data_IF_913852863829
#
_entry.id   IF_913852863829
#
_cell.length_a   1.000
_cell.length_b   1.000
_cell.length_c   1.000
_cell.angle_alpha   90.00
_cell.angle_beta   90.00
_cell.angle_gamma   90.00
#
_symmetry.space_group_name_H-M   'P 1'
#
loop_
_entity.id
_entity.type
_entity.pdbx_description
1 polymer ?
#
# COMPACT_ATOMS: atom_id res chain seq x y z
N UNK A 1 16.05 -9.85 -9.80
CA UNK A 1 15.02 -8.70 -9.82
C UNK A 1 16.19 -7.43 -9.82
N UNK A 2 16.06 -7.49 -11.43
CA UNK A 2 16.87 -6.82 -12.26
C UNK A 2 17.33 -5.30 -12.13
N UNK A 3 15.93 -5.00 -12.12
CA UNK A 3 14.82 -3.32 -11.58
C UNK A 3 15.15 -3.04 -10.76
N UNK A 4 15.64 -3.20 -9.22
CA UNK A 4 15.60 -2.96 -8.17
C UNK A 4 14.34 -2.89 -7.43
N UNK A 5 14.19 -1.43 -6.16
CA UNK A 5 13.24 -1.21 -6.13
C UNK A 5 12.08 -0.92 -6.53
N UNK A 6 11.26 -0.94 -6.31
CA UNK A 6 9.62 -0.01 -7.31
C UNK A 6 9.86 1.02 -7.09
N UNK A 7 10.20 1.73 -5.79
CA UNK A 7 10.26 3.27 -5.93
C UNK A 7 11.37 3.92 -6.64
N UNK A 8 12.18 3.14 -7.06
CA UNK A 8 13.44 3.41 -7.33
C UNK A 8 12.98 3.45 -9.18
N UNK A 9 12.58 2.52 -9.26
CA UNK A 9 11.74 1.96 -10.38
C UNK A 9 10.43 2.95 -11.10
N UNK A 10 9.91 3.47 -10.74
CA UNK A 10 8.79 4.44 -10.69
C UNK A 10 9.26 6.23 -11.08
N UNK A 11 10.43 5.97 -10.53
CA UNK A 11 11.20 7.36 -10.35
C UNK A 11 11.89 7.43 -11.57
N UNK A 12 12.79 6.64 -11.92
CA UNK A 12 13.51 6.61 -13.32
C UNK A 12 12.65 6.51 -14.41
N UNK A 13 11.38 5.74 -14.09
CA UNK A 13 10.53 5.63 -15.58
C UNK A 13 9.75 6.70 -15.43
N UNK A 14 9.55 7.89 -14.46
CA UNK A 14 8.39 8.81 -14.74
C UNK A 14 7.77 9.16 -16.11
N UNK A 15 6.40 9.26 -15.94
CA UNK A 15 5.98 9.46 -16.75
C UNK A 15 6.12 9.01 -18.30
N UNK A 16 6.97 8.03 -18.20
CA UNK A 16 7.21 6.97 -19.74
C UNK A 16 5.89 5.67 -19.46
N UNK A 17 6.26 5.15 -18.35
CA UNK A 17 5.20 4.28 -18.09
C UNK A 17 3.75 3.87 -18.00
N UNK A 18 3.11 3.07 -19.31
CA UNK A 18 1.60 3.95 -19.37
C UNK A 18 0.68 2.80 -18.27
N UNK A 19 -0.19 3.56 -18.92
CA UNK A 19 -1.53 3.06 -17.05
C UNK A 19 -1.51 1.63 -17.04
N UNK A 20 -1.88 0.87 -18.33
CA UNK A 20 -2.05 -0.19 -17.83
C UNK A 20 -0.95 -1.23 -17.59
N UNK A 21 0.51 -0.94 -17.40
CA UNK A 21 1.80 -1.12 -16.41
C UNK A 21 1.66 -0.74 -15.37
N UNK A 22 0.92 0.58 -14.50
CA UNK A 22 0.79 1.15 -13.63
C UNK A 22 -0.11 -0.02 -12.75
N UNK A 23 -1.60 -0.46 -13.49
CA UNK A 23 -2.55 -1.23 -12.98
C UNK A 23 -1.96 -2.42 -12.66
N UNK A 24 -0.81 -3.34 -13.85
CA UNK A 24 -0.23 -4.40 -13.67
C UNK A 24 0.41 -4.10 -12.18
N UNK A 25 1.35 -3.35 -11.78
CA UNK A 25 2.38 -3.34 -10.76
C UNK A 25 1.29 -3.18 -9.71
N UNK A 26 0.07 -2.53 -9.42
CA UNK A 26 -0.88 -2.97 -8.73
C UNK A 26 -1.49 -4.25 -8.26
N UNK A 27 -1.98 -4.66 -9.16
CA UNK A 27 -2.30 -6.37 -9.46
C UNK A 27 -1.10 -6.87 -8.98
N UNK A 28 -0.12 -7.29 -9.21
CA UNK A 28 1.08 -8.11 -9.02
C UNK A 28 1.44 -8.38 -7.20
N UNK A 29 1.30 -6.52 -6.43
CA UNK A 29 1.81 -5.76 -5.16
C UNK A 29 0.16 -7.01 -4.60
N UNK A 30 -1.11 -6.75 -5.16
CA UNK A 30 -2.20 -7.03 -4.35
C UNK A 30 -2.46 -8.45 -4.37
N UNK A 31 -1.51 -9.23 -5.30
CA UNK A 31 -1.84 -10.88 -5.35
C UNK A 31 -0.92 -11.47 -4.32
N UNK A 32 0.46 -10.62 -4.03
CA UNK A 32 1.44 -10.94 -2.80
C UNK A 32 0.95 -10.93 -1.74
N UNK A 33 -0.08 -9.66 -1.49
CA UNK A 33 -0.53 -9.38 -0.12
C UNK A 33 -2.15 -10.57 0.08
N UNK A 34 -2.76 -10.83 -0.78
CA UNK A 34 -4.19 -11.68 -0.53
C UNK A 34 -3.20 -12.75 -0.45
N UNK A 35 -1.66 -13.28 -0.80
CA UNK A 35 -1.71 -14.88 -0.35
C UNK A 35 -0.99 -14.20 1.02
N UNK A 36 -0.55 -13.79 1.40
CA UNK A 36 -0.41 -13.65 2.88
C UNK A 36 -1.54 -13.39 3.68
N UNK A 37 -2.56 -12.62 3.42
CA UNK A 37 -3.61 -12.09 4.40
C UNK A 37 -4.43 -13.75 4.52
N UNK A 38 -4.31 -14.89 3.26
CA UNK A 38 -4.84 -16.10 3.77
C UNK A 38 -3.99 -17.12 4.33
N UNK A 39 -2.69 -16.84 4.39
CA UNK A 39 -1.60 -17.42 4.81
C UNK A 39 -1.72 -16.85 6.96
N UNK A 40 -2.44 -15.90 7.12
CA UNK A 40 -2.42 -15.12 8.51
C UNK A 40 -1.14 -14.55 8.48
N UNK A 41 -0.37 -14.19 7.21
CA UNK A 41 1.05 -13.50 7.56
C UNK A 41 0.33 -11.43 7.63
N UNK A 42 1.27 -11.02 8.37
CA UNK A 42 1.17 -9.52 8.35
C UNK A 42 2.56 -9.04 8.37
N UNK A 43 2.49 -8.39 7.13
CA UNK A 43 4.05 -7.91 6.17
C UNK A 43 4.26 -6.71 7.39
N UNK A 44 3.17 -5.26 8.00
CA UNK A 44 3.39 -4.17 8.84
C UNK A 44 4.66 -3.66 8.23
N UNK A 45 5.43 -3.12 7.43
CA UNK A 45 5.85 -2.57 6.33
C UNK A 45 5.93 -2.20 4.90
N UNK A 46 4.55 -2.58 4.31
CA UNK A 46 4.48 -2.35 3.00
C UNK A 46 4.53 -1.54 2.23
N UNK A 47 5.39 -0.99 1.41
CA UNK A 47 5.67 0.22 0.79
C UNK A 47 6.39 -0.42 -0.48
N UNK A 48 6.22 0.69 -1.29
CA UNK A 48 6.62 0.62 -3.14
C UNK A 48 8.53 0.45 -2.91
N UNK A 49 9.39 0.94 -1.54
CA UNK A 49 10.58 0.51 -1.05
C UNK A 49 10.71 -1.01 -1.22
N UNK A 50 9.75 -1.64 -0.74
CA UNK A 50 10.21 -2.75 0.22
C UNK A 50 9.07 -3.72 -0.98
N UNK A 51 8.95 -3.44 -2.37
CA UNK A 51 8.55 -4.37 -3.53
C UNK A 51 10.05 -4.15 -4.26
N UNK A 52 10.13 -5.29 -5.08
CA UNK A 52 11.18 -5.61 -6.21
C UNK A 52 10.68 -5.56 -7.88
N UNK A 53 11.34 -5.38 -8.83
CA UNK A 53 10.82 -5.35 -9.68
C UNK A 53 11.80 -6.15 -10.85
N UNK A 54 11.28 -6.99 -11.37
CA UNK A 54 12.48 -7.94 -12.46
C UNK A 54 12.22 -7.41 -13.41
N UNK A 55 12.98 -7.94 -14.78
CA UNK A 55 13.44 -7.55 -16.31
C UNK A 55 12.09 -7.69 -16.84
N UNK A 56 11.22 -8.25 -16.55
CA UNK A 56 9.65 -8.04 -17.47
C UNK A 56 8.83 -7.29 -16.59
N UNK A 57 9.03 -6.36 -15.72
CA UNK A 57 8.20 -5.48 -14.97
C UNK A 57 7.41 -5.95 -14.18
N UNK A 58 7.49 -7.31 -13.30
CA UNK A 58 6.69 -7.67 -12.46
C UNK A 58 7.16 -7.64 -11.11
N UNK A 59 6.41 -6.79 -10.42
CA UNK A 59 6.62 -6.63 -9.27
C UNK A 59 6.48 -7.93 -8.40
N UNK A 60 7.32 -7.79 -6.79
CA UNK A 60 7.03 -8.22 -5.94
C UNK A 60 7.17 -8.11 -4.48
N UNK A 61 6.68 -8.46 -3.50
CA UNK A 61 6.54 -7.70 -2.46
C UNK A 61 7.73 -8.75 -1.85
N UNK A 62 8.79 -7.83 -0.55
CA UNK A 62 9.54 -8.06 -0.32
C UNK A 62 10.00 -8.02 1.00
N UNK A 63 11.68 -7.89 1.96
CA UNK A 63 11.80 -7.23 2.89
C UNK A 63 10.27 -7.58 4.23
N UNK A 64 10.40 -9.37 4.27
CA UNK A 64 10.01 -9.95 5.26
C UNK A 64 10.27 -9.84 6.47
N UNK A 65 11.33 -8.95 6.79
CA UNK A 65 12.12 -8.77 8.22
C UNK A 65 11.49 -8.07 9.61
N UNK A 66 10.30 -7.67 9.47
CA UNK A 66 8.90 -7.00 10.38
C UNK A 66 7.99 -8.53 10.15
N UNK A 67 8.10 -8.70 9.01
CA UNK A 67 6.63 -10.21 8.97
C UNK A 67 6.60 -10.88 10.04
N UNK A 68 5.20 -11.34 10.53
CA UNK A 68 4.66 -12.11 11.76
C UNK A 68 3.37 -13.19 11.21
N UNK A 69 3.51 -14.25 11.74
CA UNK A 69 2.58 -15.26 11.41
C UNK A 69 1.60 -14.98 12.96
N UNK A 70 0.10 -14.87 12.68
CA UNK A 70 -0.73 -14.14 13.52
C UNK A 70 -2.03 -14.59 13.37
N UNK A 71 -2.26 -16.28 14.43
CA UNK A 71 -3.48 -16.60 14.10
C UNK A 71 -4.93 -16.21 14.58
N UNK A 72 -4.77 -14.70 14.60
CA UNK A 72 -6.14 -14.16 15.43
C UNK A 72 -6.31 -13.07 14.44
N UNK A 73 -5.02 -12.49 13.65
CA UNK A 73 -4.99 -11.64 12.93
C UNK A 73 -4.48 -10.36 13.57
N UNK A 74 -4.24 -10.28 14.69
CA UNK A 74 -4.11 -9.37 15.56
C UNK A 74 -2.76 -9.05 16.31
N UNK A 75 -1.89 -8.29 16.36
CA UNK A 75 -0.41 -7.95 16.87
C UNK A 75 -0.32 -7.12 17.88
N UNK A 76 -0.13 -6.42 18.80
CA UNK A 76 0.62 -5.30 19.24
C UNK A 76 1.67 -5.39 19.47
N UNK A 77 2.63 -4.20 19.18
CA UNK A 77 3.82 -4.50 19.65
C UNK A 77 4.51 -3.97 20.98
N UNK A 78 5.27 -4.44 21.40
CA UNK A 78 5.90 -4.13 22.56
C UNK A 78 6.84 -2.73 22.86
N UNK A 79 6.70 -1.82 21.69
CA UNK A 79 7.39 -0.44 21.38
C UNK A 79 8.27 -0.67 21.34
N UNK A 80 9.41 0.40 20.64
CA UNK A 80 10.77 0.57 20.20
C UNK A 80 11.34 0.69 18.87
N UNK A 81 10.83 0.30 17.87
CA UNK A 81 10.69 -0.02 16.36
C UNK A 81 10.34 1.26 15.89
N UNK A 82 11.51 2.09 14.77
CA UNK A 82 11.24 3.05 13.58
C UNK A 82 10.33 1.87 12.78
N UNK A 83 9.06 2.65 12.64
CA UNK A 83 7.63 2.26 11.71
C UNK A 83 7.60 3.31 10.81
N UNK A 84 7.14 2.62 9.49
CA UNK A 84 6.99 3.77 9.16
C UNK A 84 5.48 4.42 8.90
N UNK A 85 5.40 5.70 9.20
CA UNK A 85 4.00 6.52 10.07
C UNK A 85 3.22 6.74 8.57
N UNK A 86 3.96 7.51 7.41
CA UNK A 86 2.93 7.97 6.21
C UNK A 86 2.74 6.66 5.80
N UNK A 87 2.68 5.19 5.71
CA UNK A 87 2.07 4.03 5.38
C UNK A 87 1.24 3.51 6.75
N UNK A 88 1.09 4.24 7.91
CA UNK A 88 0.69 3.54 8.84
C UNK A 88 -1.09 3.88 9.05
N UNK A 89 -2.03 3.11 9.80
CA UNK A 89 -3.24 3.67 9.72
C UNK A 89 -3.61 3.87 11.26
N UNK A 90 -4.87 4.80 12.35
CA UNK A 90 -4.64 5.37 13.24
C UNK A 90 -4.49 3.99 14.35
N UNK A 91 -5.05 3.24 14.57
CA UNK A 91 -4.84 2.07 15.23
C UNK A 91 -3.36 1.71 15.40
N UNK A 92 -2.21 2.03 14.44
CA UNK A 92 -0.59 1.44 14.49
C UNK A 92 -0.80 2.83 15.08
N UNK A 93 -0.64 3.68 14.58
CA UNK A 93 0.13 5.21 14.67
C UNK A 93 -0.01 5.27 16.73
N UNK A 94 -1.28 4.91 17.16
CA UNK A 94 -2.06 5.59 17.86
C UNK A 94 -1.66 4.09 19.38
N UNK A 95 -1.56 3.20 18.80
CA UNK A 95 -1.31 1.79 20.06
C UNK A 95 -0.78 0.60 19.54
N UNK A 96 0.21 0.93 17.90
CA UNK A 96 0.97 -0.35 17.90
C UNK A 96 -0.20 -1.44 17.88
N UNK A 97 -1.04 -2.03 17.08
CA UNK A 97 -2.33 -2.68 16.75
C UNK A 97 -1.67 -2.86 15.23
N UNK A 98 -1.08 -4.25 14.81
CA UNK A 98 -0.97 -4.46 13.59
C UNK A 98 -2.37 -5.63 13.58
N UNK A 99 -3.05 -5.74 12.18
CA UNK A 99 -3.69 -6.40 11.51
C UNK A 99 -3.48 -6.64 9.97
N UNK A 100 -3.93 -7.56 8.80
CA UNK A 100 -4.41 -7.58 8.07
C UNK A 100 -4.61 -6.20 7.65
N UNK A 101 -5.38 -5.91 8.04
CA UNK A 101 -6.37 -4.23 7.97
C UNK A 101 -5.47 -3.32 7.58
N UNK A 102 -4.11 -3.30 8.49
CA UNK A 102 -3.53 -2.32 8.22
C UNK A 102 -2.38 -2.22 7.81
N UNK A 103 -1.91 -3.33 7.04
CA UNK A 103 -1.54 -3.49 5.78
C UNK A 103 -2.47 -3.16 4.66
N UNK A 104 -3.52 -3.62 4.37
CA UNK A 104 -4.57 -2.65 3.12
C UNK A 104 -4.36 -1.68 3.53
N UNK A 105 -4.37 -0.67 4.37
CA UNK A 105 -3.69 0.73 4.51
C UNK A 105 -2.80 0.70 3.90
N UNK A 106 -1.65 0.54 3.89
CA UNK A 106 -0.19 0.58 3.64
C UNK A 106 -0.58 0.10 1.83
N UNK A 107 -1.36 -0.55 1.83
CA UNK A 107 -1.32 -0.79 0.09
C UNK A 107 -2.22 0.32 -0.40
N UNK A 108 -3.17 1.03 0.34
CA UNK A 108 -3.68 1.87 -0.64
C UNK A 108 -2.55 3.12 -0.81
N UNK A 109 -1.76 3.56 -0.02
CA UNK A 109 -0.53 4.33 -0.27
C UNK A 109 0.09 3.75 -1.09
N UNK A 110 0.70 2.69 -1.33
CA UNK A 110 1.31 1.84 -2.40
C UNK A 110 0.66 2.16 -3.70
N UNK A 111 -0.46 1.55 -3.80
CA UNK A 111 -1.25 2.41 -5.34
C UNK A 111 -0.99 3.58 -4.96
N UNK A 112 -1.00 4.34 -4.21
CA UNK A 112 -0.90 6.64 -4.39
C UNK A 112 0.61 6.29 -4.90
N UNK A 113 1.65 5.32 -4.34
CA UNK A 113 2.67 6.02 -4.88
C UNK A 113 2.91 5.85 -6.17
N UNK A 114 2.81 4.06 -6.55
CA UNK A 114 2.24 4.01 -7.74
C UNK A 114 1.96 4.92 -9.37
N UNK A 115 0.54 5.26 -8.69
CA UNK A 115 0.08 6.21 -9.43
C UNK A 115 0.39 7.60 -9.25
N UNK A 116 1.33 7.85 -8.14
CA UNK A 116 2.01 9.56 -8.36
C UNK A 116 3.71 9.26 -8.33
N UNK A 117 3.57 7.86 -9.42
CA UNK A 117 4.68 7.78 -10.06
C UNK A 117 6.45 8.09 -9.20
N UNK A 118 6.36 7.51 -7.67
CA UNK A 118 6.93 7.05 -6.74
C UNK A 118 7.34 8.95 -5.65
N UNK A 119 6.31 9.26 -5.94
CA UNK A 119 6.28 11.15 -4.72
C UNK A 119 6.11 10.14 -3.64
N UNK A 120 6.57 10.93 -2.37
CA UNK A 120 6.66 10.75 -1.42
C UNK A 120 5.21 11.14 -0.74
N UNK A 121 4.45 10.02 0.35
CA UNK A 121 3.38 10.50 0.69
C UNK A 121 3.53 11.34 1.73
N UNK A 122 2.53 12.43 2.26
CA UNK A 122 2.33 13.93 2.21
C UNK A 122 4.07 14.17 2.31
N UNK A 123 4.07 14.87 1.04
CA UNK A 123 5.93 14.83 1.36
C UNK A 123 6.13 16.28 2.05
N UNK A 124 5.68 17.57 2.29
CA UNK A 124 5.58 18.45 2.63
C UNK A 124 5.22 18.54 4.32
N UNK A 125 4.79 17.00 4.51
CA UNK A 125 4.40 17.50 6.30
C UNK A 125 5.60 16.30 7.05
N UNK A 126 5.99 16.69 8.04
CA UNK A 126 6.66 15.66 9.17
C UNK A 126 5.57 14.60 9.42
N UNK A 127 6.38 13.79 9.99
CA UNK A 127 5.42 12.31 10.23
C UNK A 127 4.75 13.04 11.73
N UNK A 128 4.67 14.06 12.45
CA UNK A 128 4.15 14.63 13.48
C UNK A 128 2.73 14.94 13.30
N UNK A 129 3.13 15.53 11.55
CA UNK A 129 2.08 16.22 11.17
C UNK A 129 1.29 15.45 10.51
N UNK A 130 1.83 14.07 10.18
CA UNK A 130 1.10 13.37 9.23
C UNK A 130 0.55 12.08 10.17
N UNK A 131 0.76 12.26 11.51
CA UNK A 131 0.14 11.65 12.80
C UNK A 131 -1.46 12.24 12.52
N UNK A 132 -1.45 13.51 13.03
CA UNK A 132 -2.03 14.88 13.37
C UNK A 132 -2.98 14.76 12.12
N UNK A 133 -3.17 14.91 10.91
CA UNK A 133 -3.52 14.92 9.73
C UNK A 133 -4.75 13.77 9.49
N UNK A 134 -3.71 12.30 10.20
CA UNK A 134 -4.23 11.51 9.29
C UNK A 134 -5.56 11.35 10.40
N UNK A 135 -5.16 11.29 12.35
CA UNK A 135 -6.01 11.44 13.29
C UNK A 135 -7.48 12.49 13.05
N UNK A 136 -7.35 13.52 12.14
CA UNK A 136 -8.01 14.18 11.75
C UNK A 136 -9.43 13.71 10.25
N UNK A 137 -9.08 12.50 10.04
CA UNK A 137 -9.20 12.17 8.42
C UNK A 137 -8.87 12.77 7.82
N UNK A 138 -7.98 13.27 7.58
CA UNK A 138 -7.10 13.82 6.29
C UNK A 138 -6.59 12.43 5.59
N UNK A 139 -6.72 12.61 4.11
CA UNK A 139 -6.43 11.71 3.53
C UNK A 139 -5.46 11.91 2.33
N UNK A 140 -4.78 11.40 1.57
CA UNK A 140 -3.93 11.90 0.51
C UNK A 140 -4.68 11.56 -0.87
N UNK A 141 -4.38 12.59 -1.81
CA UNK A 141 -5.07 12.84 -2.71
C UNK A 141 -5.50 12.36 -3.72
N UNK A 142 -5.89 12.62 -4.80
CA UNK A 142 -6.10 11.54 -6.21
C UNK A 142 -4.93 12.10 -7.11
N UNK A 143 -3.87 10.86 -7.50
CA UNK A 143 -3.08 11.10 -8.59
C UNK A 143 -3.64 11.45 -9.77
N UNK A 144 -3.14 12.56 -10.59
CA UNK A 144 -3.68 13.06 -11.73
C UNK A 144 -3.56 11.72 -12.30
N UNK A 145 -2.70 10.67 -12.66
CA UNK A 145 -3.32 9.62 -13.24
C UNK A 145 -4.00 8.55 -13.29
N UNK A 146 -4.52 8.70 -11.96
CA UNK A 146 -5.91 7.86 -11.08
C UNK A 146 -7.02 8.15 -11.49
N UNK A 147 -7.56 7.15 -12.05
CA UNK A 147 -8.96 7.46 -12.75
C UNK A 147 -9.67 7.49 -11.09
N UNK A 148 -10.88 8.12 -11.41
CA UNK A 148 -12.36 8.28 -10.04
C UNK A 148 -12.35 6.52 -8.95
N UNK A 149 -12.53 5.64 -9.97
CA UNK A 149 -12.99 4.24 -9.60
C UNK A 149 -11.78 3.81 -9.22
N UNK A 150 -10.69 4.13 -9.54
CA UNK A 150 -9.18 3.45 -8.86
C UNK A 150 -8.62 4.40 -7.89
N UNK A 151 -9.36 5.58 -7.78
CA UNK A 151 -8.92 6.24 -6.36
C UNK A 151 -9.89 5.75 -5.15
N UNK A 152 -11.24 5.86 -5.79
CA UNK A 152 -12.20 5.04 -5.17
C UNK A 152 -12.00 3.91 -4.47
N UNK A 153 -10.87 2.76 -4.75
CA UNK A 153 -10.27 1.48 -4.06
C UNK A 153 -9.49 1.70 -3.28
N UNK A 154 -8.53 3.13 -3.39
CA UNK A 154 -7.59 3.53 -2.51
C UNK A 154 -7.71 4.29 -1.34
N UNK A 155 -9.44 4.86 -1.70
CA UNK A 155 -9.61 5.48 -0.44
C UNK A 155 -10.53 4.65 0.38
N UNK A 156 -10.81 3.68 -0.14
CA UNK A 156 -11.97 2.50 0.60
C UNK A 156 -10.38 1.77 1.52
N UNK A 157 -9.51 1.81 1.25
CA UNK A 157 -8.35 0.84 2.22
C UNK A 157 -8.26 1.84 3.36
N UNK A 158 -8.31 3.52 3.40
CA UNK A 158 -7.84 4.57 4.84
C UNK A 158 -8.75 4.69 5.35
N UNK A 159 -10.07 3.65 5.19
CA UNK A 159 -11.08 3.58 5.89
C UNK A 159 -10.63 3.90 7.50
N UNK A 160 -11.33 4.52 8.29
CA UNK A 160 -10.69 5.26 9.71
C UNK A 160 -10.72 4.40 10.43
N UNK A 161 -11.98 3.55 10.63
CA UNK A 161 -12.17 1.69 11.26
C UNK A 161 -11.79 0.62 10.40
N UNK A 162 -10.88 -0.26 11.05
CA UNK A 162 -10.01 -1.21 10.48
C UNK A 162 -11.39 -2.07 9.68
N UNK A 163 -12.26 -2.40 10.14
CA UNK A 163 -13.56 -2.95 9.62
C UNK A 163 -14.14 -2.82 8.15
N UNK A 164 -14.05 -1.23 8.36
CA UNK A 164 -14.10 -0.35 7.00
C UNK A 164 -13.44 -0.98 5.49
N UNK A 165 -13.06 -1.34 5.96
CA UNK A 165 -11.23 -1.35 4.86
C UNK A 165 -11.69 -2.82 4.47
N UNK A 166 -11.67 -3.19 3.08
CA UNK A 166 -12.30 -4.46 2.09
C UNK A 166 -10.68 -5.42 2.78
N UNK A 167 -10.93 -6.72 2.00
CA UNK A 167 -10.46 -7.88 1.96
C UNK A 167 -9.11 -7.55 0.80
N UNK A 168 -8.05 -7.97 0.94
CA UNK A 168 -7.38 -8.02 -0.13
C UNK A 168 -7.97 -8.54 -1.78
N UNK A 169 -8.47 -9.92 -1.42
CA UNK A 169 -9.14 -10.18 -2.14
C UNK A 169 -10.30 -9.50 -2.90
N UNK A 170 -10.96 -8.99 -2.31
CA UNK A 170 -12.03 -7.98 -2.52
C UNK A 170 -11.28 -6.60 -3.66
N UNK A 171 -10.43 -5.87 -3.18
CA UNK A 171 -9.24 -4.85 -3.79
C UNK A 171 -8.85 -5.94 -5.54
N UNK A 172 -8.55 -6.82 -5.21
CA UNK A 172 -7.72 -7.68 -6.10
C UNK A 172 -9.03 -7.92 -7.39
N UNK A 173 -9.78 -8.52 -6.97
CA UNK A 173 -10.96 -8.47 -7.84
C UNK A 173 -12.00 -7.11 -8.81
N UNK A 174 -11.75 -6.15 -7.76
CA UNK A 174 -11.84 -4.85 -8.05
C UNK A 174 -10.51 -3.94 -9.23
N UNK A 175 -9.64 -4.30 -8.98
CA UNK A 175 -8.57 -4.19 -9.51
C UNK A 175 -8.51 -4.76 -11.43
N UNK A 176 -8.58 -5.69 -11.17
CA UNK A 176 -9.08 -6.90 -12.07
C UNK A 176 -10.15 -6.35 -13.36
N UNK A 177 -11.09 -6.48 -12.88
CA UNK A 177 -12.11 -5.76 -13.65
C UNK A 177 -12.28 -3.99 -13.69
N UNK A 178 -11.41 -3.21 -13.40
CA UNK A 178 -10.80 -1.98 -13.67
C UNK A 178 -10.10 -2.31 -14.70
N UNK A 179 -9.22 -2.97 -14.84
CA UNK A 179 -7.99 -3.70 -16.46
C UNK A 179 -8.54 -3.98 -17.33
N UNK A 180 -9.44 -4.90 -16.74
CA UNK A 180 -10.52 -5.30 -18.48
C UNK A 180 -11.26 -4.03 -19.07
N UNK A 181 -12.10 -2.92 -17.83
CA UNK A 181 -12.46 -2.24 -18.70
C UNK A 181 -12.60 -0.83 -18.85
N UNK A 182 -10.96 -0.77 -19.22
CA UNK A 182 -10.26 0.84 -18.79
C UNK A 182 -11.16 1.92 -19.43
N UNK A 183 -11.32 2.88 -18.81
CA UNK A 183 -12.36 4.06 -19.17
C UNK A 183 -11.79 4.87 -20.92
#
# INVERSE_FOLDING_TARGET
MDNGCLLNYLRQKGGALKEAWLMSMCQDVCEGMEYLEAHSFIHRDLAARNCLVNENNVVKVSDFGMTRYVLDNQYTSSSGAKFPVKWSPPEVLHYSKYSSKSDVWSFGVVMWEIFSEGRTPFESRSNLEVVNDITRGIRLYRPHRASQPLYAIMYRCWHEKPQGRPAFSEILEEIRKLAENPD
#
